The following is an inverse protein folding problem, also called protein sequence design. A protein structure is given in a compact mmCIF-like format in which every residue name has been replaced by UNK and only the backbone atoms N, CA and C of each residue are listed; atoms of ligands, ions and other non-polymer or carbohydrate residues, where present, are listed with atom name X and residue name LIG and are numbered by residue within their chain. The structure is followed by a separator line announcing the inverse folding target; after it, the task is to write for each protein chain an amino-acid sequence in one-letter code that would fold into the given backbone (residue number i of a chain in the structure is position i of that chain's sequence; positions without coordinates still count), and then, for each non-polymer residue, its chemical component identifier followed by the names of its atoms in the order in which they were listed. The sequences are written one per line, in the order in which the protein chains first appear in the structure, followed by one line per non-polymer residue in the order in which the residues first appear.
data_IF_537373215896
#
_entry.id   IF_537373215896
#
_cell.length_a   1.000
_cell.length_b   1.000
_cell.length_c   1.000
_cell.angle_alpha   90.00
_cell.angle_beta   90.00
_cell.angle_gamma   90.00
#
_symmetry.space_group_name_H-M   'P 1'
#
loop_
_entity.id
_entity.type
_entity.pdbx_description
1 polymer ?
#
# COMPACT_ATOMS: atom_id res chain seq x y z
N UNK A 1 -41.46 -7.54 -13.89
CA UNK A 1 -40.64 -7.09 -13.92
C UNK A 1 -40.33 -5.81 -12.87
N UNK A 2 -41.10 -5.37 -12.53
CA UNK A 2 -41.50 -4.39 -11.11
C UNK A 2 -40.92 -4.50 -9.58
N UNK A 3 -40.59 -5.44 -9.37
CA UNK A 3 -40.10 -5.72 -7.95
C UNK A 3 -39.02 -5.78 -7.78
N UNK A 4 -38.01 -5.12 -8.65
CA UNK A 4 -36.22 -5.42 -8.56
C UNK A 4 -36.06 -3.78 -7.75
N UNK A 5 -36.59 -2.72 -8.63
CA UNK A 5 -36.11 -1.60 -8.31
C UNK A 5 -36.92 -0.92 -7.04
N UNK A 6 -37.87 -1.41 -6.35
CA UNK A 6 -38.16 -1.12 -5.22
C UNK A 6 -37.19 -1.53 -4.29
N UNK A 7 -36.82 -2.72 -4.21
CA UNK A 7 -35.72 -3.14 -3.23
C UNK A 7 -34.36 -2.77 -3.31
N UNK A 8 -33.92 -2.11 -4.48
CA UNK A 8 -32.66 -1.29 -4.44
C UNK A 8 -32.98 0.06 -3.98
N UNK A 9 -33.78 1.03 -4.10
CA UNK A 9 -34.02 2.26 -3.24
C UNK A 9 -34.01 1.84 -2.06
N UNK A 10 -34.95 1.06 -1.56
CA UNK A 10 -34.56 0.79 -0.15
C UNK A 10 -33.27 0.49 0.63
N UNK A 11 -32.66 -0.17 -0.30
CA UNK A 11 -31.15 -0.62 0.72
C UNK A 11 -30.56 0.89 0.02
N UNK A 12 -29.91 1.43 -0.77
CA UNK A 12 -28.87 2.98 -1.18
C UNK A 12 -29.92 3.55 0.14
N UNK A 13 -31.42 3.47 0.32
CA UNK A 13 -31.90 4.26 1.09
C UNK A 13 -31.52 4.50 2.54
N UNK A 14 -31.60 2.65 2.92
CA UNK A 14 -31.19 2.38 4.20
C UNK A 14 -29.26 2.59 4.46
N UNK A 15 -28.91 2.35 3.47
CA UNK A 15 -27.42 2.75 3.90
C UNK A 15 -26.57 4.14 3.39
N UNK A 16 -27.75 5.02 3.34
CA UNK A 16 -27.33 6.57 3.42
C UNK A 16 -27.92 6.91 4.72
N UNK A 17 -29.16 6.33 5.34
CA UNK A 17 -29.70 6.90 6.29
C UNK A 17 -28.88 5.58 7.54
N UNK A 18 -27.93 5.33 6.87
CA UNK A 18 -26.67 4.33 7.98
C UNK A 18 -26.42 5.56 8.71
N UNK A 19 -26.16 4.97 10.51
CA UNK A 19 -25.83 6.02 11.32
C UNK A 19 -23.88 6.10 11.45
N UNK A 20 -23.15 4.92 11.19
CA UNK A 20 -22.17 5.01 11.01
C UNK A 20 -21.42 5.69 9.88
N UNK A 21 -22.24 5.32 8.65
CA UNK A 21 -21.50 6.11 7.51
C UNK A 21 -21.32 7.63 7.80
N UNK A 22 -22.56 8.11 8.21
CA UNK A 22 -22.90 9.64 8.86
C UNK A 22 -21.54 10.33 9.88
N UNK A 23 -21.47 9.47 10.85
CA UNK A 23 -20.72 9.70 11.89
C UNK A 23 -19.14 9.89 11.26
N UNK A 24 -18.70 8.44 10.19
CA UNK A 24 -17.34 8.54 9.47
C UNK A 24 -17.24 9.69 8.93
N UNK A 25 -18.11 9.97 7.48
CA UNK A 25 -18.01 11.62 6.64
C UNK A 25 -18.27 12.57 7.76
N UNK A 26 -19.06 12.61 8.85
CA UNK A 26 -18.59 13.98 9.48
C UNK A 26 -17.77 14.21 10.26
N UNK A 27 -17.26 12.84 10.78
CA UNK A 27 -15.46 12.73 11.39
C UNK A 27 -14.91 13.78 10.74
N UNK A 28 -14.70 12.48 9.63
CA UNK A 28 -13.80 12.63 8.72
C UNK A 28 -13.41 14.35 7.76
N UNK A 29 -14.59 14.57 7.30
CA UNK A 29 -14.65 15.92 6.80
C UNK A 29 -14.60 17.34 8.10
N UNK A 30 -14.66 17.12 9.55
CA UNK A 30 -14.24 17.97 10.56
C UNK A 30 -12.68 17.87 11.15
N UNK A 31 -12.31 16.89 10.40
CA UNK A 31 -10.59 16.37 10.95
C UNK A 31 -9.84 16.75 10.13
N UNK A 32 -9.27 17.83 10.37
CA UNK A 32 -7.64 18.84 9.99
C UNK A 32 -6.78 18.38 9.42
N UNK A 33 -6.97 16.52 9.67
CA UNK A 33 -6.26 16.08 8.89
C UNK A 33 -6.39 15.56 7.89
N UNK A 34 -7.40 15.01 7.79
CA UNK A 34 -8.12 14.90 5.73
C UNK A 34 -8.02 16.72 5.19
N UNK A 35 -8.13 17.45 5.49
CA UNK A 35 -8.37 18.77 4.85
C UNK A 35 -7.03 18.93 4.60
N UNK A 36 -5.92 18.98 5.73
CA UNK A 36 -5.04 19.00 5.70
C UNK A 36 -4.08 18.41 4.54
N UNK A 37 -4.62 16.53 4.48
CA UNK A 37 -3.61 16.19 3.56
C UNK A 37 -4.72 16.21 1.58
N UNK A 38 -5.69 16.57 1.68
CA UNK A 38 -5.97 16.70 0.62
C UNK A 38 -5.57 18.41 0.03
N UNK A 39 -5.05 18.66 0.94
CA UNK A 39 -5.02 20.27 0.50
C UNK A 39 -3.28 20.31 0.19
N UNK A 40 -2.54 19.53 0.93
CA UNK A 40 -1.19 18.87 0.73
C UNK A 40 -0.95 18.21 -0.58
N UNK A 41 -2.18 17.18 -1.26
CA UNK A 41 -2.15 16.98 -2.49
C UNK A 41 -2.41 17.71 -3.56
N UNK A 42 -3.17 18.26 -3.33
CA UNK A 42 -3.57 19.12 -4.32
C UNK A 42 -2.57 20.55 -4.65
N UNK A 43 -2.09 20.45 -3.42
CA UNK A 43 -1.06 21.61 -3.79
C UNK A 43 0.24 21.03 -4.29
N UNK A 44 0.76 20.17 -3.89
CA UNK A 44 1.99 18.83 -4.21
C UNK A 44 1.82 18.66 -5.59
N UNK A 45 0.41 18.61 -5.99
CA UNK A 45 0.07 18.04 -7.54
C UNK A 45 -0.29 19.42 -8.60
N UNK A 46 -0.72 20.61 -7.65
CA UNK A 46 -0.35 21.97 -8.59
C UNK A 46 1.47 22.31 -8.65
N UNK A 47 2.15 22.21 -7.87
CA UNK A 47 3.39 22.44 -7.56
C UNK A 47 4.27 21.81 -8.81
N UNK A 48 3.98 20.22 -8.74
CA UNK A 48 4.06 19.37 -9.74
C UNK A 48 3.73 20.11 -11.46
N UNK A 49 2.34 20.51 -11.50
CA UNK A 49 1.68 20.74 -12.71
C UNK A 49 2.40 22.18 -12.73
N UNK A 50 2.57 22.97 -12.21
CA UNK A 50 3.95 24.15 -12.53
C UNK A 50 4.89 24.28 -12.92
N UNK A 51 5.81 23.66 -12.63
CA UNK A 51 7.24 22.96 -12.95
C UNK A 51 7.30 22.25 -13.91
N UNK A 52 6.33 21.39 -14.26
CA UNK A 52 5.99 20.60 -15.72
C UNK A 52 5.37 21.27 -16.56
N UNK A 53 5.23 22.51 -16.22
CA UNK A 53 4.13 23.68 -17.40
C UNK A 53 5.38 23.74 -18.59
N UNK A 54 4.95 23.02 -19.60
CA UNK A 54 5.74 23.60 -20.63
C UNK A 54 6.55 25.11 -21.33
N UNK A 55 7.53 25.79 -21.16
CA UNK A 55 8.24 26.50 -20.96
C UNK A 55 7.80 26.92 -22.92
N UNK A 56 8.25 25.73 -23.81
CA UNK A 56 7.95 26.47 -24.94
C UNK A 56 7.01 26.08 -25.51
N UNK A 57 5.44 26.33 -25.05
CA UNK A 57 4.30 26.59 -25.82
C UNK A 57 3.84 25.05 -26.11
N UNK A 58 2.06 25.29 -26.05
CA UNK A 58 1.63 24.19 -25.88
C UNK A 58 1.07 23.59 -26.81
N UNK A 59 1.82 23.17 -27.88
CA UNK A 59 2.07 22.34 -28.97
C UNK A 59 3.14 21.33 -29.30
N UNK A 60 4.00 20.74 -28.41
CA UNK A 60 4.89 19.73 -28.42
C UNK A 60 4.54 18.49 -28.20
N UNK A 61 3.44 17.52 -29.15
CA UNK A 61 3.39 16.22 -28.77
C UNK A 61 3.89 15.41 -28.29
N UNK A 62 5.23 15.45 -28.72
CA UNK A 62 6.30 14.46 -27.94
C UNK A 62 6.68 14.57 -26.34
N UNK A 63 6.45 15.77 -26.16
CA UNK A 63 6.85 15.83 -24.82
C UNK A 63 5.79 15.98 -24.17
N UNK A 64 4.63 15.97 -24.10
CA UNK A 64 3.61 16.10 -23.47
C UNK A 64 2.76 15.17 -22.93
N UNK A 65 2.98 13.61 -23.65
CA UNK A 65 2.73 12.49 -23.24
C UNK A 65 3.84 11.89 -21.78
N UNK A 66 5.35 11.92 -22.19
CA UNK A 66 5.71 12.25 -20.63
C UNK A 66 5.41 13.18 -19.54
N UNK A 67 5.02 14.17 -19.66
CA UNK A 67 5.02 15.17 -18.54
C UNK A 67 3.78 15.19 -18.03
N UNK A 68 2.58 14.39 -18.79
CA UNK A 68 1.11 13.72 -18.02
C UNK A 68 1.23 12.22 -17.66
N UNK A 69 2.54 11.56 -17.84
CA UNK A 69 3.19 10.07 -17.17
C UNK A 69 3.94 10.33 -16.00
N UNK A 70 4.25 11.30 -15.77
CA UNK A 70 4.95 11.79 -14.80
C UNK A 70 4.10 12.28 -13.79
N UNK A 71 2.77 13.22 -14.32
CA UNK A 71 2.22 13.74 -13.33
C UNK A 71 0.98 12.68 -12.84
N UNK A 72 0.37 12.04 -13.96
CA UNK A 72 -0.39 10.83 -13.45
C UNK A 72 0.07 9.48 -12.48
N UNK A 73 1.74 9.09 -12.70
CA UNK A 73 2.03 8.44 -11.60
C UNK A 73 2.35 9.09 -10.32
N UNK A 74 2.41 10.01 -10.43
CA UNK A 74 2.63 11.11 -8.82
C UNK A 74 1.20 11.47 -8.67
N UNK A 75 0.09 11.43 -9.30
CA UNK A 75 -1.63 11.48 -8.55
C UNK A 75 -1.78 9.91 -8.30
N UNK A 76 -1.30 9.33 -9.23
CA UNK A 76 -1.64 7.64 -8.40
C UNK A 76 -0.78 7.52 -7.65
N UNK A 77 0.26 7.75 -6.93
CA UNK A 77 1.33 7.53 -6.07
C UNK A 77 0.72 8.07 -4.69
N UNK A 78 0.12 9.46 -4.83
CA UNK A 78 -0.33 10.23 -3.60
C UNK A 78 -1.71 9.53 -3.12
N UNK A 79 -2.46 9.01 -4.36
CA UNK A 79 -3.97 8.48 -3.78
C UNK A 79 -3.26 7.12 -3.28
N UNK A 80 -3.11 6.64 -3.50
CA UNK A 80 -2.29 5.20 -3.09
C UNK A 80 -1.86 5.05 -1.37
N UNK A 81 -1.05 6.33 -1.37
CA UNK A 81 -0.16 6.36 -0.11
C UNK A 81 -1.54 7.12 0.70
N UNK A 82 -2.05 8.07 0.72
CA UNK A 82 -3.08 8.95 1.15
C UNK A 82 -4.05 7.56 1.56
N UNK A 83 -4.59 6.42 0.37
CA UNK A 83 -5.50 5.88 0.84
C UNK A 83 -5.24 4.79 1.98
N UNK A 84 -3.84 4.38 1.70
CA UNK A 84 -3.29 3.70 2.96
C UNK A 84 -3.47 3.84 4.07
N UNK A 85 -2.80 4.79 4.26
CA UNK A 85 -2.96 5.82 5.72
C UNK A 85 -4.70 5.60 5.99
N UNK A 86 -5.50 6.36 5.41
CA UNK A 86 -6.68 6.36 6.30
C UNK A 86 -7.52 5.19 6.28
N UNK A 87 -7.56 4.27 5.57
CA UNK A 87 -7.82 2.47 5.08
C UNK A 87 -7.58 1.84 6.54
N UNK A 88 -5.81 1.84 6.10
CA UNK A 88 -5.36 0.85 7.39
C UNK A 88 -5.51 1.04 9.06
N UNK A 89 -5.66 1.93 9.21
CA UNK A 89 -6.02 2.59 10.46
C UNK A 89 -7.69 2.48 11.19
N UNK A 90 -8.51 2.31 10.11
CA UNK A 90 -9.89 2.73 10.01
C UNK A 90 -10.59 1.30 11.14
N UNK A 91 -10.08 0.04 11.34
CA UNK A 91 -10.43 -0.87 12.38
C UNK A 91 -9.73 -0.91 13.53
N UNK A 92 -8.57 -0.69 13.32
CA UNK A 92 -7.05 -0.56 14.16
C UNK A 92 -7.42 0.29 15.52
N UNK A 93 -8.04 1.70 14.66
CA UNK A 93 -8.32 2.48 15.86
C UNK A 93 -9.08 2.39 16.57
N UNK A 94 -10.57 1.48 16.33
CA UNK A 94 -11.78 1.64 16.85
C UNK A 94 -11.04 0.76 17.99
N UNK A 95 -10.50 -0.52 17.87
CA UNK A 95 -9.95 -1.54 18.69
C UNK A 95 -8.95 -0.92 19.77
N UNK A 96 -8.19 -0.09 19.50
CA UNK A 96 -7.34 0.57 20.40
C UNK A 96 -8.09 1.64 21.28
N UNK A 97 -9.00 2.31 21.26
CA UNK A 97 -9.88 3.06 21.51
C UNK A 97 -11.14 2.16 22.41
N UNK A 98 -11.14 0.60 22.30
CA UNK A 98 -12.12 -0.20 22.86
C UNK A 98 -13.61 0.05 22.39
N UNK A 99 -13.39 0.82 21.90
CA UNK A 99 -15.10 1.11 21.11
C UNK A 99 -15.42 -0.09 20.13
N UNK A 100 -14.71 -0.58 19.65
CA UNK A 100 -15.29 -1.57 18.35
C UNK A 100 -15.80 -2.48 19.09
N UNK A 101 -15.83 -2.83 20.75
CA UNK A 101 -16.73 -3.81 21.65
C UNK A 101 -18.09 -3.11 21.40
N UNK A 102 -18.15 -2.16 21.65
CA UNK A 102 -19.48 -1.60 21.84
C UNK A 102 -20.05 -1.21 20.56
N UNK A 103 -19.78 -1.06 19.60
CA UNK A 103 -20.11 -1.34 18.26
C UNK A 103 -20.88 -2.84 18.04
N UNK A 104 -19.94 -3.62 18.51
CA UNK A 104 -20.32 -5.26 18.35
C UNK A 104 -21.93 -5.56 18.86
N UNK A 105 -22.19 -4.69 20.20
CA UNK A 105 -23.47 -4.34 20.79
C UNK A 105 -24.34 -3.91 20.64
N UNK A 106 -24.36 -3.00 19.58
CA UNK A 106 -25.26 -1.62 19.13
C UNK A 106 -26.46 -2.65 18.06
N UNK A 107 -27.87 -2.18 18.66
CA UNK A 107 -28.53 -2.81 17.47
C UNK A 107 -28.87 -2.90 15.77
N UNK A 108 -27.43 -2.22 15.56
CA UNK A 108 -27.11 -2.97 14.09
C UNK A 108 -26.74 -4.05 13.47
N UNK A 109 -27.55 -4.37 12.60
CA UNK A 109 -27.18 -5.54 11.89
C UNK A 109 -25.67 -5.88 11.45
N UNK A 110 -25.24 -6.75 11.30
CA UNK A 110 -23.31 -6.96 10.89
C UNK A 110 -23.53 -6.89 9.70
N UNK A 111 -24.23 -6.48 8.55
CA UNK A 111 -24.67 -5.87 7.29
C UNK A 111 -23.97 -4.70 7.10
N UNK A 112 -24.88 -4.12 8.06
CA UNK A 112 -24.79 -2.67 8.33
C UNK A 112 -23.69 -2.07 8.54
N UNK A 113 -22.91 -3.08 9.73
CA UNK A 113 -21.88 -2.51 10.23
C UNK A 113 -20.50 -2.41 9.70
N UNK A 114 -21.15 -3.39 8.57
CA UNK A 114 -20.11 -3.80 7.50
C UNK A 114 -20.16 -2.76 6.24
N UNK A 115 -21.15 -2.07 6.13
CA UNK A 115 -21.56 -1.58 4.93
C UNK A 115 -20.79 -0.33 5.32
N UNK A 116 -21.30 0.37 6.43
CA UNK A 116 -21.12 1.54 7.05
C UNK A 116 -19.57 1.74 7.13
N UNK A 117 -18.64 0.71 7.47
CA UNK A 117 -16.92 0.86 7.83
C UNK A 117 -16.69 0.72 6.11
N UNK A 118 -17.08 0.09 5.95
CA UNK A 118 -16.66 0.12 4.12
C UNK A 118 -16.42 1.52 3.73
N UNK A 119 -17.72 1.66 3.08
CA UNK A 119 -18.08 2.96 2.29
C UNK A 119 -17.48 4.11 3.44
N UNK A 120 -17.88 4.49 4.60
CA UNK A 120 -17.53 5.65 5.36
C UNK A 120 -15.93 5.55 5.01
N UNK A 121 -15.26 4.94 4.92
CA UNK A 121 -13.81 5.02 5.15
C UNK A 121 -12.88 4.96 3.36
N UNK A 122 -13.66 4.17 2.63
CA UNK A 122 -13.43 4.01 1.31
C UNK A 122 -14.07 5.76 0.12
N UNK A 123 -15.66 6.06 0.90
CA UNK A 123 -15.45 7.23 0.57
C UNK A 123 -14.78 8.37 0.86
N UNK A 124 -14.08 8.60 1.99
CA UNK A 124 -13.28 9.69 2.10
C UNK A 124 -12.32 9.81 0.83
N UNK A 125 -11.78 8.60 0.48
CA UNK A 125 -11.16 8.11 -0.46
C UNK A 125 -11.29 8.39 -1.92
N UNK A 126 -12.51 8.28 -2.23
CA UNK A 126 -13.58 8.73 -3.17
C UNK A 126 -13.43 10.11 -3.29
N UNK A 127 -13.77 10.56 -2.06
CA UNK A 127 -13.84 12.05 -2.53
C UNK A 127 -12.49 13.08 -2.46
N UNK A 128 -11.56 12.69 -1.95
CA UNK A 128 -10.11 12.95 -2.28
C UNK A 128 -9.64 12.77 -3.39
N UNK A 129 -9.93 11.59 -4.28
CA UNK A 129 -9.77 11.44 -5.81
C UNK A 129 -10.83 12.89 -6.62
N UNK A 130 -11.75 12.41 -6.24
CA UNK A 130 -12.82 13.71 -7.18
C UNK A 130 -12.49 15.23 -6.49
N UNK A 131 -11.53 15.70 -5.54
CA UNK A 131 -10.44 16.88 -5.74
C UNK A 131 -10.06 16.67 -6.60
N UNK A 132 -8.95 15.50 -7.12
CA UNK A 132 -7.64 15.84 -7.90
C UNK A 132 -8.13 15.92 -9.47
N UNK A 133 -8.70 14.82 -9.93
CA UNK A 133 -10.19 15.39 -10.88
C UNK A 133 -9.81 16.50 -11.84
N UNK A 134 -10.49 17.62 -11.16
CA UNK A 134 -10.02 19.45 -11.77
C UNK A 134 -8.78 19.32 -12.13
N UNK A 135 -8.08 18.78 -11.71
CA UNK A 135 -6.27 19.09 -11.76
C UNK A 135 -5.52 18.35 -12.83
N UNK A 136 -6.42 16.77 -12.53
CA UNK A 136 -5.92 16.09 -13.68
C UNK A 136 -6.86 16.58 -15.49
N UNK A 137 -7.91 17.24 -15.75
CA UNK A 137 -8.35 17.97 -16.47
C UNK A 137 -7.20 19.00 -17.25
N UNK A 138 -6.92 19.83 -16.50
CA UNK A 138 -6.25 21.06 -16.61
C UNK A 138 -4.95 20.44 -17.18
N UNK A 139 -4.35 19.16 -16.58
CA UNK A 139 -3.13 18.71 -17.00
C UNK A 139 -3.31 17.84 -18.35
N UNK A 140 -4.51 17.40 -18.68
CA UNK A 140 -5.13 16.64 -19.57
C UNK A 140 -5.53 17.92 -21.01
N UNK A 141 -5.89 18.58 -20.94
CA UNK A 141 -6.19 19.41 -21.94
C UNK A 141 -4.86 20.52 -22.24
N UNK A 142 -3.66 20.50 -21.59
CA UNK A 142 -2.55 20.95 -21.95
C UNK A 142 -1.63 19.98 -22.72
N UNK A 143 -1.73 18.54 -22.19
CA UNK A 143 -1.10 17.62 -23.33
C UNK A 143 -1.53 17.47 -24.44
N UNK A 144 -2.88 17.43 -24.82
CA UNK A 144 -3.33 17.28 -26.24
C UNK A 144 -3.97 16.28 -26.50
N UNK A 145 -4.51 15.50 -24.91
CA UNK A 145 -4.78 13.88 -24.77
C UNK A 145 -6.13 13.69 -24.86
N UNK A 146 -6.30 12.62 -26.12
CA UNK A 146 -7.85 12.08 -25.98
C UNK A 146 -8.32 11.83 -25.12
N UNK A 147 -10.02 12.40 -24.97
CA UNK A 147 -10.61 12.10 -24.07
C UNK A 147 -10.97 11.16 -23.56
N UNK A 148 -10.62 10.05 -24.67
CA UNK A 148 -10.77 8.19 -24.09
C UNK A 148 -10.07 7.89 -23.69
N UNK A 149 -8.28 8.62 -23.77
CA UNK A 149 -7.51 7.72 -22.97
C UNK A 149 -7.42 8.63 -21.32
N UNK A 150 -7.93 9.87 -21.22
CA UNK A 150 -7.77 10.44 -20.18
C UNK A 150 -8.74 9.39 -19.20
N UNK A 151 -10.19 9.11 -19.96
CA UNK A 151 -11.49 8.57 -18.91
C UNK A 151 -10.51 6.82 -18.70
N UNK A 152 -9.86 6.17 -19.63
CA UNK A 152 -9.64 5.17 -19.29
C UNK A 152 -8.06 5.39 -18.11
N UNK A 153 -7.33 6.49 -17.82
CA UNK A 153 -6.20 6.79 -16.68
C UNK A 153 -7.35 7.21 -15.93
N UNK A 154 -7.86 7.53 -15.70
CA UNK A 154 -8.84 7.82 -14.68
C UNK A 154 -9.80 6.63 -14.07
N UNK A 155 -10.30 5.87 -14.72
CA UNK A 155 -10.28 4.43 -14.21
C UNK A 155 -9.45 3.56 -13.57
N UNK A 156 -8.26 3.82 -14.17
CA UNK A 156 -6.84 3.19 -13.33
C UNK A 156 -6.56 3.70 -12.31
N UNK A 157 -6.77 4.99 -12.09
CA UNK A 157 -6.45 5.83 -11.01
C UNK A 157 -7.59 5.26 -9.46
N UNK A 158 -9.03 5.46 -10.24
CA UNK A 158 -9.95 5.46 -9.25
C UNK A 158 -9.94 3.74 -9.12
N UNK A 159 -10.09 3.14 -9.61
CA UNK A 159 -10.00 1.45 -9.37
C UNK A 159 -8.93 1.17 -8.19
N UNK A 160 -7.68 1.40 -8.47
CA UNK A 160 -6.42 1.16 -7.80
C UNK A 160 -6.98 1.96 -6.51
N UNK A 161 -7.18 3.24 -6.45
CA UNK A 161 -7.58 3.56 -5.17
C UNK A 161 -8.75 2.73 -4.08
N UNK A 162 -9.61 2.33 -4.56
CA UNK A 162 -10.49 1.72 -4.26
C UNK A 162 -10.11 0.33 -3.97
N UNK A 163 -9.44 -0.87 -4.44
CA UNK A 163 -8.42 -1.85 -4.13
C UNK A 163 -7.78 -1.91 -3.34
N UNK A 164 -7.03 -1.13 -3.33
CA UNK A 164 -5.75 -0.48 -2.31
C UNK A 164 -6.23 -0.17 -0.97
N UNK A 165 -7.60 0.29 -0.68
CA UNK A 165 -8.57 1.10 0.05
C UNK A 165 -9.03 -0.63 0.82
N UNK A 166 -9.70 -0.80 0.08
CA UNK A 166 -10.02 -2.48 0.33
C UNK A 166 -8.78 -3.60 1.03
N UNK A 167 -7.44 -3.53 0.30
CA UNK A 167 -6.65 -3.96 1.01
C UNK A 167 -5.85 -3.44 2.52
N UNK A 168 -6.35 -2.13 2.48
CA UNK A 168 -5.41 -1.32 4.01
C UNK A 168 -6.90 -2.00 4.98
N UNK A 169 -8.05 -1.98 4.37
CA UNK A 169 -8.96 -2.56 5.78
C UNK A 169 -9.05 -4.07 6.19
N UNK A 170 -8.67 -4.43 5.15
CA UNK A 170 -8.62 -6.22 5.41
C UNK A 170 -7.64 -6.74 6.64
N UNK A 171 -5.99 -5.42 6.08
CA UNK A 171 -5.09 -5.72 7.05
C UNK A 171 -6.14 -4.72 8.35
N UNK A 172 -6.40 -4.06 8.12
CA UNK A 172 -6.93 -3.92 9.69
C UNK A 172 -7.36 -4.36 10.48
N UNK A 173 -8.15 -5.15 9.62
CA UNK A 173 -9.11 -6.35 10.06
C UNK A 173 -8.64 -7.30 10.65
N UNK A 174 -7.01 -7.65 9.91
CA UNK A 174 -6.44 -8.44 10.97
C UNK A 174 -5.60 -8.56 12.27
N UNK A 175 -5.08 -6.76 12.03
CA UNK A 175 -4.33 -6.16 12.89
C UNK A 175 -5.05 -5.94 14.64
N UNK A 176 -4.14 -5.83 15.53
CA UNK A 176 -4.69 -5.30 16.65
C UNK A 176 -4.10 -4.26 17.03
N UNK A 177 -2.67 -3.41 16.51
CA UNK A 177 -2.09 -2.39 16.13
C UNK A 177 -2.28 -1.77 15.55
N UNK A 178 -2.82 -0.57 15.34
CA UNK A 178 -2.52 0.75 13.85
C UNK A 178 -1.23 0.96 13.85
N UNK A 179 -0.57 0.91 14.33
CA UNK A 179 0.70 0.59 13.97
C UNK A 179 1.54 -0.34 12.93
N UNK A 180 0.92 -1.52 13.46
CA UNK A 180 1.56 -2.79 12.45
C UNK A 180 0.51 -2.82 11.35
N UNK A 181 -0.73 -2.29 11.27
CA UNK A 181 -1.56 -2.33 10.32
C UNK A 181 -1.09 -1.80 8.98
N UNK A 182 -1.11 -0.29 9.46
CA UNK A 182 -0.04 0.36 8.80
C UNK A 182 1.12 0.22 7.73
N UNK A 183 1.77 -0.18 8.97
CA UNK A 183 3.05 -1.19 7.98
C UNK A 183 3.31 -2.45 7.04
N UNK A 184 2.07 -3.61 7.72
CA UNK A 184 1.76 -4.19 6.91
C UNK A 184 1.42 -3.85 5.54
N UNK A 185 0.22 -3.00 5.72
CA UNK A 185 -0.49 -2.22 4.09
C UNK A 185 0.46 -1.49 3.32
N UNK A 186 1.60 -0.78 4.06
CA UNK A 186 1.95 0.29 3.03
C UNK A 186 3.49 -1.00 2.06
N UNK A 187 3.87 -1.65 3.37
CA UNK A 187 4.85 -2.90 2.56
C UNK A 187 4.10 -3.82 1.83
N UNK A 188 2.42 -4.09 1.78
CA UNK A 188 2.03 -5.05 1.20
C UNK A 188 1.54 -4.08 -0.10
N UNK A 189 1.38 -2.94 -0.21
CA UNK A 189 1.18 -1.91 -1.45
C UNK A 189 2.89 -1.63 -2.48
N UNK A 190 3.61 -1.78 -1.76
CA UNK A 190 4.85 -1.54 -2.14
C UNK A 190 5.39 -2.85 -3.02
N UNK A 191 4.85 -3.68 -2.49
CA UNK A 191 4.77 -5.54 -2.96
C UNK A 191 3.75 -5.70 -4.30
N UNK A 192 3.03 -5.54 -3.83
CA UNK A 192 1.28 -5.65 -5.16
C UNK A 192 2.18 -4.47 -6.27
N UNK A 193 2.24 -2.91 -6.06
CA UNK A 193 2.24 -2.27 -7.45
C UNK A 193 3.76 -1.63 -7.37
N UNK A 194 4.89 -2.11 -6.83
CA UNK A 194 6.44 -2.41 -7.30
C UNK A 194 6.97 -3.55 -7.74
N UNK A 195 7.21 -4.31 -6.39
CA UNK A 195 7.54 -5.14 -7.12
C UNK A 195 7.16 -6.56 -8.11
N UNK A 196 6.12 -6.06 -8.52
CA UNK A 196 5.32 -6.81 -9.89
C UNK A 196 6.28 -6.36 -11.20
N UNK A 197 7.01 -4.96 -10.85
CA UNK A 197 7.98 -4.65 -12.46
C UNK A 197 8.69 -4.98 -12.55
N UNK A 198 9.36 -5.42 -11.63
CA UNK A 198 10.56 -6.08 -10.94
C UNK A 198 11.41 -7.15 -11.74
N UNK A 199 10.20 -8.56 -12.14
CA UNK A 199 10.76 -9.47 -12.66
C UNK A 199 10.64 -9.53 -13.91
N UNK A 200 9.91 -8.62 -14.96
CA UNK A 200 9.77 -8.52 -16.40
C UNK A 200 10.94 -7.82 -16.31
N UNK A 201 11.50 -6.74 -15.81
CA UNK A 201 12.77 -6.14 -16.38
C UNK A 201 14.10 -7.15 -16.38
N UNK A 202 13.93 -7.68 -14.66
CA UNK A 202 15.25 -8.34 -14.54
C UNK A 202 15.70 -9.68 -15.50
N UNK A 203 14.63 -10.22 -15.49
CA UNK A 203 14.35 -12.06 -15.72
C UNK A 203 14.39 -12.01 -17.26
N UNK A 204 14.87 -11.13 -18.53
CA UNK A 204 14.64 -11.78 -20.09
C UNK A 204 15.19 -12.99 -20.47
N UNK A 205 13.77 -13.84 -19.46
CA UNK A 205 13.94 -16.03 -20.04
C UNK A 205 12.77 -15.51 -21.14
N UNK A 206 13.18 -15.95 -22.56
CA UNK A 206 11.97 -16.06 -23.39
C UNK A 206 10.40 -16.71 -23.24
N UNK A 207 11.44 -18.28 -22.42
CA UNK A 207 9.92 -18.83 -22.45
C UNK A 207 9.07 -18.28 -21.42
N UNK A 208 9.41 -17.67 -20.59
CA UNK A 208 8.67 -17.31 -19.55
C UNK A 208 8.19 -15.55 -19.69
N UNK A 209 8.68 -15.02 -20.68
CA UNK A 209 8.42 -13.36 -20.72
C UNK A 209 6.41 -13.17 -20.92
N UNK A 210 5.75 -14.03 -21.32
CA UNK A 210 4.25 -13.97 -21.18
C UNK A 210 4.07 -13.83 -20.18
N UNK A 211 4.29 -14.28 -19.43
CA UNK A 211 4.19 -14.85 -17.35
C UNK A 211 4.43 -13.68 -16.85
N UNK A 212 5.57 -13.27 -17.02
CA UNK A 212 6.52 -11.95 -16.83
C UNK A 212 5.06 -10.33 -17.03
N UNK A 213 4.89 -9.98 -18.52
CA UNK A 213 4.05 -9.36 -19.01
C UNK A 213 2.55 -9.11 -18.26
N UNK A 214 2.26 -10.30 -18.16
CA UNK A 214 0.89 -10.72 -17.64
C UNK A 214 1.20 -9.84 -15.78
N UNK A 215 2.24 -10.80 -14.67
CA UNK A 215 2.67 -10.29 -13.64
C UNK A 215 2.46 -8.33 -13.30
N UNK A 216 3.19 -7.95 -14.63
CA UNK A 216 3.86 -6.62 -14.37
C UNK A 216 2.38 -5.83 -14.97
N UNK A 217 1.63 -6.24 -15.58
CA UNK A 217 0.12 -5.84 -15.93
C UNK A 217 -0.84 -5.81 -14.52
N UNK A 218 -0.63 -6.22 -13.32
CA UNK A 218 -1.14 -6.45 -12.45
C UNK A 218 -0.81 -4.84 -11.75
N UNK A 219 0.11 -4.70 -12.08
CA UNK A 219 0.70 -3.32 -11.40
C UNK A 219 -0.04 -2.17 -11.84
N UNK A 220 -0.90 -0.98 -11.32
CA UNK A 220 -1.47 0.06 -11.69
C UNK A 220 0.01 0.98 -12.98
N UNK A 221 0.46 1.13 -12.17
CA UNK A 221 1.95 1.58 -12.86
C UNK A 221 1.98 1.54 -14.31
N UNK A 222 2.03 0.04 -14.79
CA UNK A 222 2.29 -0.22 -16.18
C UNK A 222 0.78 0.10 -16.62
N UNK A 223 -0.06 -0.25 -16.22
CA UNK A 223 -1.62 -0.35 -17.16
C UNK A 223 -1.51 1.54 -17.28
N UNK A 224 -0.84 2.36 -16.64
CA UNK A 224 -0.80 3.79 -16.89
C UNK A 224 0.30 3.83 -18.10
N UNK A 225 1.61 3.48 -17.57
CA UNK A 225 2.17 3.37 -18.56
C UNK A 225 2.08 3.05 -20.34
N UNK A 226 0.98 1.54 -20.32
CA UNK A 226 0.91 1.21 -21.40
C UNK A 226 0.13 1.67 -22.37
N UNK A 227 -0.91 2.52 -21.32
CA UNK A 227 -1.56 3.06 -22.27
C UNK A 227 -1.97 4.76 -22.70
N UNK A 228 -0.37 5.32 -22.30
CA UNK A 228 0.52 6.26 -22.22
C UNK A 228 0.77 6.40 -23.38
N UNK A 229 1.75 5.55 -23.41
CA UNK A 229 2.96 4.81 -24.78
C UNK A 229 2.34 4.05 -25.65
N UNK A 230 0.84 3.77 -26.14
CA UNK A 230 0.45 2.86 -26.81
C UNK A 230 1.27 2.60 -28.26
N UNK A 231 1.41 3.27 -28.80
CA UNK A 231 2.32 3.30 -29.56
C UNK A 231 3.78 2.39 -29.64
N UNK A 232 4.58 3.23 -28.77
CA UNK A 232 5.82 2.58 -28.01
C UNK A 232 5.96 1.17 -27.63
N UNK A 233 4.86 1.07 -26.88
CA UNK A 233 4.85 -0.72 -26.56
C UNK A 233 4.19 -1.85 -27.28
N UNK A 234 3.44 -1.56 -28.58
CA UNK A 234 3.09 -2.53 -29.48
C UNK A 234 4.37 -2.74 -30.36
N UNK A 235 5.40 -1.71 -30.77
CA UNK A 235 6.65 -2.00 -31.15
C UNK A 235 7.79 -2.87 -30.57
N UNK A 236 7.67 -2.27 -28.85
CA UNK A 236 8.60 -2.81 -28.43
C UNK A 236 8.49 -4.26 -28.16
N UNK A 237 7.36 -4.64 -28.14
CA UNK A 237 6.81 -6.29 -26.78
C UNK A 237 6.25 -6.97 -28.01
N UNK A 238 6.71 -7.52 -28.45
CA UNK A 238 5.33 -8.40 -29.59
C UNK A 238 4.33 -9.49 -28.93
N UNK A 239 3.24 -9.20 -29.59
CA UNK A 239 2.19 -9.55 -28.94
C UNK A 239 1.36 -8.94 -28.15
N UNK A 240 2.12 -7.88 -27.55
CA UNK A 240 1.34 -6.92 -26.56
C UNK A 240 0.73 -5.57 -26.87
N UNK A 241 -0.89 -6.11 -26.94
CA UNK A 241 -1.38 -4.70 -27.09
C UNK A 241 -1.65 -3.89 -25.94
N UNK A 242 -2.14 -2.83 -25.74
CA UNK A 242 -1.71 -1.72 -24.74
C UNK A 242 -3.44 -2.28 -24.16
N UNK A 243 -4.62 -1.94 -24.86
CA UNK A 243 -5.98 -2.36 -25.03
C UNK A 243 -6.10 -3.96 -24.14
N UNK A 244 -5.33 -5.22 -24.50
CA UNK A 244 -5.00 -6.23 -23.93
C UNK A 244 -4.77 -6.15 -22.75
N UNK A 245 -3.14 -5.19 -22.37
CA UNK A 245 -3.17 -5.26 -20.85
C UNK A 245 -4.10 -4.29 -19.86
N UNK A 246 -4.69 -3.44 -20.63
CA UNK A 246 -5.31 -2.74 -19.66
C UNK A 246 -7.12 -3.72 -19.15
N UNK A 247 -7.22 -4.39 -20.23
CA UNK A 247 -8.05 -5.18 -19.54
C UNK A 247 -8.08 -6.39 -19.07
N UNK A 248 -6.83 -6.98 -18.99
CA UNK A 248 -6.32 -7.73 -17.62
C UNK A 248 -6.22 -7.16 -16.75
N UNK A 249 -5.56 -6.06 -16.65
CA UNK A 249 -5.73 -4.98 -15.21
C UNK A 249 -7.09 -4.68 -14.67
N UNK A 250 -7.74 -4.41 -15.73
CA UNK A 250 -9.41 -4.08 -14.99
C UNK A 250 -9.48 -5.98 -13.95
N UNK A 251 -9.60 -6.82 -15.05
CA UNK A 251 -9.83 -7.93 -14.44
C UNK A 251 -9.25 -8.70 -12.79
N UNK A 252 -8.05 -8.55 -13.25
CA UNK A 252 -7.08 -8.63 -12.11
C UNK A 252 -7.33 -8.05 -10.93
N UNK A 253 -7.78 -6.77 -10.88
CA UNK A 253 -8.48 -5.20 -9.98
C UNK A 253 -9.47 -6.07 -8.94
N UNK A 254 -10.31 -6.28 -10.01
CA UNK A 254 -11.72 -6.71 -9.73
C UNK A 254 -11.47 -8.30 -9.05
N UNK A 255 -10.78 -9.01 -8.92
CA UNK A 255 -10.53 -10.21 -8.67
C UNK A 255 -9.55 -10.10 -7.04
N UNK A 256 -8.78 -8.87 -6.72
CA UNK A 256 -8.46 -8.54 -6.00
C UNK A 256 -8.88 -8.16 -5.14
N UNK A 257 -10.05 -7.37 -5.62
CA UNK A 257 -10.89 -6.48 -4.59
C UNK A 257 -12.17 -7.19 -3.80
N UNK A 258 -12.69 -8.75 -4.78
CA UNK A 258 -13.37 -9.78 -4.29
C UNK A 258 -12.68 -10.16 -3.05
N UNK A 259 -11.04 -10.73 -2.98
CA UNK A 259 -10.24 -11.17 -2.24
C UNK A 259 -10.48 -10.59 -1.26
N UNK A 260 -10.07 -9.03 -1.18
CA UNK A 260 -9.51 -8.20 0.22
C UNK A 260 -11.55 -8.23 0.92
N UNK A 261 -12.25 -7.69 -0.23
CA UNK A 261 -13.55 -7.52 0.89
C UNK A 261 -13.78 -9.26 1.49
N UNK A 262 -13.60 -10.24 0.63
CA UNK A 262 -14.08 -11.62 1.19
C UNK A 262 -12.95 -12.05 2.86
N UNK A 263 -11.54 -11.55 2.59
CA UNK A 263 -10.38 -11.31 4.01
C UNK A 263 -11.51 -10.22 4.88
N UNK A 264 -12.07 -8.87 4.27
CA UNK A 264 -12.26 -8.25 5.67
C UNK A 264 -13.52 -8.36 5.70
N UNK A 265 -14.67 -9.03 5.36
CA UNK A 265 -15.69 -9.56 5.81
C UNK A 265 -15.75 -10.77 6.89
N UNK A 266 -14.66 -11.50 6.57
CA UNK A 266 -14.71 -12.66 7.40
C UNK A 266 -14.08 -12.19 8.29
N UNK A 267 -12.89 -11.62 8.48
CA UNK A 267 -12.32 -10.77 10.04
C UNK A 267 -12.98 -9.93 11.15
N UNK A 268 -13.50 -9.10 10.49
CA UNK A 268 -14.38 -8.11 10.92
C UNK A 268 -15.04 -8.50 11.98
N UNK A 269 -15.81 -10.00 12.22
CA UNK A 269 -16.61 -10.39 13.12
C UNK A 269 -16.02 -11.42 13.66
N UNK A 270 -14.58 -11.98 13.35
CA UNK A 270 -13.99 -13.20 13.86
C UNK A 270 -13.12 -12.84 15.35
N UNK A 271 -13.69 -13.57 16.62
CA UNK A 271 -13.59 -13.33 17.48
C UNK A 271 -11.81 -13.07 17.92
N UNK A 272 -11.86 -12.15 19.00
CA UNK A 272 -10.13 -11.74 18.66
C UNK A 272 -9.20 -13.29 19.44
N UNK A 273 -8.40 -13.81 18.74
CA UNK A 273 -7.91 -14.96 19.21
C UNK A 273 -7.02 -14.22 20.57
N UNK A 274 -7.39 -15.27 21.86
CA UNK A 274 -7.17 -15.21 22.94
C UNK A 274 -4.94 -15.91 22.68
N UNK A 275 -4.37 -15.15 22.18
CA UNK A 275 -3.17 -15.03 22.48
C UNK A 275 -2.98 -16.02 23.66
N UNK A 276 -2.50 -17.25 23.39
CA UNK A 276 -2.22 -18.38 24.64
C UNK A 276 -1.00 -17.37 25.08
N UNK A 277 -0.74 -16.53 26.14
CA UNK A 277 0.10 -16.38 26.53
C UNK A 277 1.30 -17.05 26.68
N UNK A 278 2.31 -17.07 26.04
CA UNK A 278 3.30 -18.24 25.68
C UNK A 278 3.50 -18.22 27.28
N UNK A 279 3.47 -19.57 27.77
CA UNK A 279 4.00 -20.09 29.05
C UNK A 279 5.29 -20.02 28.84
N UNK A 280 5.94 -19.65 29.18
CA UNK A 280 7.12 -20.14 28.90
C UNK A 280 7.30 -21.20 29.59
N UNK A 281 7.59 -22.23 28.67
CA UNK A 281 7.73 -23.66 29.44
C UNK A 281 9.63 -23.28 30.03
N UNK A 282 9.62 -23.21 31.00
CA UNK A 282 10.57 -24.05 31.60
C UNK A 282 11.11 -25.35 31.39
N UNK A 283 12.02 -25.37 30.44
CA UNK A 283 13.15 -26.18 29.36
C UNK A 283 13.99 -26.72 30.61
N UNK A 284 13.67 -28.10 31.03
CA UNK A 284 14.65 -28.85 31.86
C UNK A 284 15.90 -29.20 31.10
N UNK A 285 15.55 -29.55 29.54
CA UNK A 285 16.44 -30.43 28.88
C UNK A 285 17.56 -29.67 28.28
N UNK A 286 18.51 -30.48 28.29
CA UNK A 286 19.45 -29.40 27.72
C UNK A 286 19.92 -29.57 26.53
N UNK A 287 19.50 -30.78 26.23
CA UNK A 287 19.06 -30.62 24.28
C UNK A 287 18.37 -29.55 23.45
N UNK A 288 17.04 -29.35 23.85
CA UNK A 288 16.79 -28.57 23.69
C UNK A 288 17.40 -26.92 24.02
N UNK A 289 18.10 -27.18 25.12
CA UNK A 289 19.00 -25.78 25.31
C UNK A 289 19.76 -25.40 24.36
N UNK A 290 20.49 -26.76 23.88
CA UNK A 290 21.28 -26.67 22.56
C UNK A 290 20.71 -26.11 21.23
N UNK A 291 20.20 -27.18 20.84
CA UNK A 291 19.37 -26.64 19.84
C UNK A 291 19.21 -25.39 19.85
N UNK A 292 18.74 -24.55 20.61
CA UNK A 292 18.33 -23.11 20.64
C UNK A 292 19.47 -22.39 20.77
N UNK A 293 20.06 -22.67 21.45
CA UNK A 293 21.49 -21.56 21.22
C UNK A 293 22.26 -21.56 20.37
N UNK A 294 22.35 -22.82 19.58
CA UNK A 294 23.02 -22.73 18.30
C UNK A 294 22.00 -22.43 16.76
N UNK A 295 20.11 -21.87 17.06
CA UNK A 295 19.64 -21.84 15.98
C UNK A 295 19.56 -20.50 15.91
N UNK A 296 20.02 -20.02 14.69
CA UNK A 296 19.69 -18.69 13.99
C UNK A 296 18.55 -17.78 14.26
N UNK A 297 18.48 -16.71 14.83
CA UNK A 297 19.53 -15.93 15.07
C UNK A 297 20.07 -15.79 16.89
N UNK A 298 19.34 -16.53 17.39
CA UNK A 298 20.15 -16.59 18.62
C UNK A 298 21.50 -16.83 19.51
N UNK A 299 22.26 -17.36 18.24
CA UNK A 299 23.51 -16.87 18.55
C UNK A 299 24.43 -15.67 18.91
N UNK A 300 23.58 -14.82 17.70
CA UNK A 300 24.00 -13.34 17.82
C UNK A 300 23.29 -12.69 19.15
N UNK A 301 22.24 -12.90 19.33
CA UNK A 301 21.91 -11.89 20.69
C UNK A 301 20.88 -12.92 21.32
N UNK A 302 21.33 -12.84 22.64
CA UNK A 302 20.48 -13.83 23.53
C UNK A 302 19.87 -12.97 24.27
N UNK A 303 18.64 -13.19 24.04
CA UNK A 303 16.83 -12.35 24.60
C UNK A 303 17.43 -12.73 26.34
N UNK A 304 17.38 -13.97 26.53
CA UNK A 304 17.15 -14.40 27.83
C UNK A 304 18.52 -14.67 28.62
N UNK A 305 19.88 -13.73 28.12
CA UNK A 305 20.89 -13.29 28.79
C UNK A 305 20.49 -12.08 29.30
N UNK A 306 21.05 -12.81 31.05
CA UNK A 306 20.70 -11.34 31.77
C UNK A 306 21.12 -10.05 31.85
N UNK A 307 20.37 -9.00 31.87
CA UNK A 307 20.69 -7.76 31.41
C UNK A 307 21.45 -6.89 32.70
N UNK A 308 22.24 -6.63 32.32
CA UNK A 308 23.60 -6.15 33.78
C UNK A 308 22.98 -4.72 34.20
N UNK A 309 22.94 -4.43 35.59
CA UNK A 309 21.75 -3.94 36.48
C UNK A 309 21.95 -2.05 35.55
N UNK A 310 21.33 -1.66 35.94
CA UNK A 310 20.85 0.17 35.64
C UNK A 310 22.09 1.13 35.74
N UNK A 311 23.27 1.31 35.39
CA UNK A 311 23.99 2.31 36.03
C UNK A 311 23.01 3.42 36.55
N UNK A 312 24.02 3.62 38.17
CA UNK A 312 23.86 5.06 38.75
C UNK A 312 23.26 6.44 37.53
N UNK A 313 24.01 6.23 36.61
CA UNK A 313 24.21 7.32 35.88
C UNK A 313 23.13 7.64 34.76
N UNK A 314 22.12 6.41 34.51
CA UNK A 314 21.74 6.23 33.09
C UNK A 314 19.82 6.46 33.51
N UNK A 315 19.16 6.91 32.88
CA UNK A 315 18.01 7.59 32.94
C UNK A 315 17.38 6.10 33.13
N UNK A 316 16.54 5.48 34.02
CA UNK A 316 16.37 4.15 34.25
C UNK A 316 14.81 4.05 33.21
N UNK A 317 14.11 5.09 32.48
CA UNK A 317 13.17 5.15 31.84
C UNK A 317 13.55 4.77 30.52
N UNK A 318 14.37 5.79 30.49
CA UNK A 318 15.37 5.30 28.86
C UNK A 318 16.20 4.02 28.88
N UNK A 319 16.45 3.96 29.60
CA UNK A 319 16.75 2.24 29.43
C UNK A 319 15.86 0.93 29.58
N UNK A 320 14.75 1.08 30.50
CA UNK A 320 13.42 0.46 30.38
C UNK A 320 12.93 0.55 28.73
N UNK A 321 12.64 1.79 28.01
CA UNK A 321 12.52 1.85 27.09
C UNK A 321 13.09 1.68 25.75
N UNK A 322 14.65 1.10 25.46
CA UNK A 322 14.92 0.72 24.96
C UNK A 322 15.73 -0.43 24.91
N UNK A 323 15.21 -0.89 26.11
CA UNK A 323 15.16 -2.64 26.48
C UNK A 323 13.74 -3.28 26.16
N UNK A 324 12.94 -2.51 26.23
CA UNK A 324 11.39 -2.95 25.58
C UNK A 324 10.69 -2.75 24.33
N UNK A 325 11.09 -1.61 23.99
CA UNK A 325 10.64 -1.17 22.48
C UNK A 325 11.58 -1.66 21.25
N UNK A 326 12.67 -0.45 21.14
CA UNK A 326 13.75 -0.63 20.08
C UNK A 326 13.98 -1.65 20.10
N UNK A 327 14.75 -2.50 21.28
CA UNK A 327 14.60 -3.82 21.11
C UNK A 327 14.27 -5.60 21.70
N UNK A 328 12.53 -4.65 21.72
CA UNK A 328 11.81 -5.27 22.43
C UNK A 328 11.39 -6.85 21.65
N UNK A 329 12.11 -7.52 20.79
CA UNK A 329 11.81 -8.36 19.52
C UNK A 329 13.06 -8.62 18.89
N UNK A 330 14.49 -8.79 18.88
CA UNK A 330 15.27 -8.65 18.51
C UNK A 330 15.52 -9.66 17.32
N UNK A 331 14.80 -10.78 17.58
CA UNK A 331 14.27 -12.01 15.96
C UNK A 331 13.89 -11.05 15.39
N UNK A 332 12.66 -10.43 15.07
CA UNK A 332 11.98 -9.37 14.07
C UNK A 332 13.09 -8.61 13.79
N UNK A 333 13.71 -7.89 14.07
CA UNK A 333 14.78 -6.45 13.71
C UNK A 333 16.11 -7.60 12.93
N UNK A 334 16.51 -8.51 13.03
CA UNK A 334 17.24 -9.58 12.37
C UNK A 334 16.95 -9.80 11.47
N UNK A 335 15.86 -10.50 11.57
CA UNK A 335 14.98 -11.28 10.46
C UNK A 335 14.69 -10.24 9.39
N UNK A 336 14.15 -9.12 9.36
CA UNK A 336 13.84 -7.78 8.81
C UNK A 336 15.20 -7.45 7.99
N UNK A 337 16.21 -6.74 8.77
CA UNK A 337 17.70 -6.96 8.32
C UNK A 337 18.46 -7.53 7.01
N UNK A 338 18.39 -9.00 7.69
CA UNK A 338 18.62 -10.23 7.02
C UNK A 338 18.00 -10.11 5.64
N UNK A 339 16.66 -10.22 5.66
CA UNK A 339 15.65 -10.25 4.74
C UNK A 339 15.99 -8.98 3.66
N UNK A 340 16.31 -7.69 4.45
CA UNK A 340 16.61 -6.65 3.30
C UNK A 340 17.94 -6.80 2.77
N UNK A 341 19.49 -7.56 3.29
CA UNK A 341 20.36 -7.63 2.76
C UNK A 341 20.30 -8.84 1.43
N UNK A 342 19.59 -9.50 1.92
CA UNK A 342 19.52 -10.80 1.05
C UNK A 342 18.46 -10.45 -0.56
N UNK A 343 17.49 -9.37 -0.49
CA UNK A 343 17.03 -8.85 -1.26
C UNK A 343 18.08 -7.36 -1.99
N UNK A 344 19.14 -7.18 -1.28
CA UNK A 344 20.37 -6.30 -1.88
C UNK A 344 20.89 -7.23 -3.00
N UNK A 345 21.02 -8.04 -1.76
CA UNK A 345 21.98 -8.83 -2.85
C UNK A 345 21.52 -9.82 -4.11
N UNK A 346 20.16 -9.57 -3.97
CA UNK A 346 19.66 -10.61 -4.85
C UNK A 346 19.37 -9.69 -6.30
N UNK A 347 18.72 -8.40 -6.10
CA UNK A 347 18.88 -7.24 -6.98
C UNK A 347 20.29 -7.15 -7.59
N UNK A 348 21.50 -6.94 -6.52
CA UNK A 348 22.50 -6.63 -7.55
C UNK A 348 23.15 -8.24 -8.14
N UNK A 349 22.92 -9.03 -8.44
CA UNK A 349 23.49 -10.51 -8.94
C UNK A 349 22.61 -10.39 -10.31
N UNK A 350 20.86 -9.87 -9.57
CA UNK A 350 20.04 -9.99 -11.21
C UNK A 350 20.74 -8.97 -12.30
N UNK A 351 20.91 -7.89 -11.34
CA UNK A 351 21.31 -6.49 -12.13
C UNK A 351 22.70 -6.72 -13.09
N UNK A 352 23.56 -7.19 -12.51
CA UNK A 352 24.84 -8.11 -12.89
C UNK A 352 24.55 -8.65 -14.47
N UNK A 353 24.01 -9.64 -14.19
CA UNK A 353 23.41 -10.33 -15.12
C UNK A 353 22.78 -9.75 -16.03
N UNK A 354 22.53 -8.41 -15.98
CA UNK A 354 21.88 -7.31 -17.43
C UNK A 354 22.72 -6.70 -18.03
N UNK A 355 23.91 -6.71 -17.93
CA UNK A 355 25.00 -5.49 -18.22
C UNK A 355 25.64 -5.50 -19.84
N UNK A 356 24.65 -6.75 -20.46
CA UNK A 356 25.27 -6.69 -21.63
C UNK A 356 24.31 -6.17 -23.28
N UNK A 357 22.91 -5.36 -22.26
CA UNK A 357 22.42 -5.05 -23.40
C UNK A 357 21.31 -3.06 -23.17
N UNK A 358 21.95 -2.92 -22.04
CA UNK A 358 21.42 -1.23 -21.48
C UNK A 358 22.30 -0.86 -20.91
N UNK A 359 22.50 0.70 -20.64
CA UNK A 359 23.51 1.34 -20.27
C UNK A 359 23.34 1.08 -18.45
N UNK A 360 25.42 1.17 -18.36
CA UNK A 360 25.55 1.07 -17.31
C UNK A 360 24.67 1.85 -15.81
N UNK A 361 24.76 2.77 -16.67
CA UNK A 361 24.53 4.28 -15.43
C UNK A 361 23.07 4.20 -15.65
N UNK A 362 22.21 3.78 -16.06
CA UNK A 362 20.66 3.82 -15.69
C UNK A 362 20.38 2.67 -14.75
N UNK A 363 20.88 1.42 -15.42
CA UNK A 363 20.69 0.29 -14.40
C UNK A 363 21.34 0.26 -12.98
N UNK A 364 22.88 1.20 -12.93
CA UNK A 364 23.09 1.41 -11.27
C UNK A 364 22.15 2.51 -10.73
N UNK A 365 21.86 3.18 -11.51
CA UNK A 365 20.54 4.40 -11.07
C UNK A 365 19.39 3.84 -10.41
N UNK A 366 18.74 3.07 -11.23
CA UNK A 366 17.73 2.06 -10.91
C UNK A 366 18.15 1.49 -9.69
N UNK A 367 19.16 0.71 -9.18
CA UNK A 367 19.54 -0.14 -8.13
C UNK A 367 19.52 0.65 -6.92
N UNK A 368 20.07 1.97 -7.19
CA UNK A 368 20.34 2.91 -6.02
C UNK A 368 19.21 3.19 -5.55
N UNK A 369 18.67 3.58 -6.48
CA UNK A 369 16.87 4.86 -6.12
C UNK A 369 15.99 3.43 -5.09
N UNK A 370 16.10 2.16 -5.95
CA UNK A 370 15.09 1.14 -5.12
C UNK A 370 15.81 0.44 -4.10
N UNK A 371 17.40 0.32 -3.75
CA UNK A 371 17.94 0.09 -2.45
C UNK A 371 17.38 1.71 -1.35
N UNK A 372 17.92 2.34 -1.72
CA UNK A 372 17.39 3.86 -1.15
C UNK A 372 15.89 3.51 -1.03
N UNK A 373 14.93 3.56 -1.83
CA UNK A 373 13.50 2.91 -1.67
C UNK A 373 13.23 1.97 -0.22
N UNK A 374 13.87 0.92 -0.52
CA UNK A 374 13.69 -0.46 0.43
C UNK A 374 13.79 -0.13 1.96
N UNK A 375 15.30 0.66 1.88
CA UNK A 375 15.54 1.29 3.37
C UNK A 375 15.02 2.57 3.72
N UNK A 376 14.68 3.16 3.19
CA UNK A 376 13.65 4.55 3.63
C UNK A 376 12.08 4.21 3.66
N UNK A 377 11.48 2.84 3.02
CA UNK A 377 10.52 2.62 3.66
C UNK A 377 10.92 1.74 5.29
N UNK A 378 11.59 0.77 5.17
CA UNK A 378 12.23 0.06 6.49
C UNK A 378 12.46 0.79 7.59
N UNK A 379 13.34 1.99 7.08
CA UNK A 379 13.91 2.99 8.31
C UNK A 379 12.37 3.19 9.43
N UNK A 380 11.33 3.68 9.04
CA UNK A 380 10.14 4.07 9.81
C UNK A 380 10.10 2.88 10.62
N UNK A 381 9.78 1.40 9.92
CA UNK A 381 9.53 0.95 11.17
C UNK A 381 10.43 0.22 11.52
N UNK A 382 11.44 0.66 12.16
CA UNK A 382 12.52 0.74 12.99
C UNK A 382 12.79 1.65 13.55
N UNK A 383 12.29 3.06 13.28
CA UNK A 383 12.64 3.90 14.31
C UNK A 383 11.29 4.28 15.02
N UNK A 384 9.75 4.38 13.92
CA UNK A 384 8.53 4.63 14.78
C UNK A 384 8.07 3.15 15.70
N UNK A 385 9.00 2.03 15.58
CA UNK A 385 9.00 1.21 16.84
C UNK A 385 9.62 2.08 18.26
N UNK A 386 9.99 2.94 18.32
CA UNK A 386 10.56 3.86 19.57
C UNK A 386 9.49 4.49 20.34
N UNK A 387 8.41 4.82 19.44
CA UNK A 387 7.37 5.72 19.88
C UNK A 387 5.96 5.23 20.83
N UNK A 388 5.66 3.64 20.75
CA UNK A 388 4.76 3.40 21.27
C UNK A 388 4.83 2.68 22.02
#
# INVERSE_FOLDING_TARGET
MKADSTSKSNFFARLFSNPILRREFSTAARNSKVVFAAAFTSICLGLILFFLWPRSGIFSEANSNELFTIFLGAELTFMILLTAGFTASAITSERERGTFVMLQTCLLSPGEILAGKLIGTLGISLVLFCVTIPITAICALSGGISLAALGKALSVVALSTLVYGLFGLAVSSLCRRSYAALLATYIGIIFLAGATWLPSVLLKIPELQAVFLKLRALSPYEALFALQFAESYEIGIIGASADQVFSFFIISMIVLAAVFFAVFAKYIFAPPNLRRSATVSTYVDTKTMLKRKLGWPFYLIDPLRRKKPIGRLRNPVFVAEIRSKIFGNPKFIIRALTICICMSIAMLVLIANQVGDTDIDKIRAVAIIFQLGVVAALAPTVSSSSIT
#
